data_IF_985559187857
#
_entry.id   IF_985559187857
#
_cell.length_a   1.000
_cell.length_b   1.000
_cell.length_c   1.000
_cell.angle_alpha   90.00
_cell.angle_beta   90.00
_cell.angle_gamma   90.00
#
_symmetry.space_group_name_H-M   'P 1'
#
loop_
_entity.id
_entity.type
_entity.pdbx_description
1 polymer ?
#
# COMPACT_ATOMS: atom_id res chain seq x y z
N UNK A 1 10.46 -22.72 16.65
CA UNK A 1 10.02 -20.93 16.42
C UNK A 1 8.38 -21.12 16.13
N UNK A 2 8.27 -20.48 17.27
CA UNK A 2 6.48 -20.35 17.22
C UNK A 2 6.08 -18.91 15.90
N UNK A 3 5.15 -19.17 15.29
CA UNK A 3 4.73 -19.16 14.48
C UNK A 3 4.13 -17.41 15.02
N UNK A 4 3.96 -16.34 14.50
CA UNK A 4 3.59 -15.53 14.98
C UNK A 4 2.36 -15.56 14.29
N UNK A 5 1.33 -15.64 15.40
CA UNK A 5 -0.14 -15.78 14.75
C UNK A 5 -0.57 -14.10 14.10
N UNK A 6 -0.62 -14.36 13.19
CA UNK A 6 -1.63 -13.07 12.47
C UNK A 6 -2.84 -12.67 12.94
N UNK A 7 -3.11 -12.29 13.76
CA UNK A 7 -4.15 -12.18 14.13
C UNK A 7 -4.54 -11.42 13.51
N UNK A 8 -5.92 -10.96 12.62
CA UNK A 8 -6.57 -10.59 11.74
C UNK A 8 -7.11 -9.11 12.41
N UNK A 9 -7.09 -9.13 13.35
CA UNK A 9 -7.16 -7.78 14.24
C UNK A 9 -5.73 -6.59 14.32
N UNK A 10 -4.50 -7.06 13.93
CA UNK A 10 -3.88 -6.45 14.09
C UNK A 10 -3.73 -5.05 13.31
N UNK A 11 -4.11 -3.74 13.81
CA UNK A 11 -4.02 -2.62 13.11
C UNK A 11 -3.40 -2.35 12.03
N UNK A 12 -4.00 -2.15 10.66
CA UNK A 12 -3.82 -2.25 9.61
C UNK A 12 -2.93 -0.33 8.92
N UNK A 13 -3.51 0.33 10.00
CA UNK A 13 -2.93 1.76 9.99
C UNK A 13 -2.20 1.80 11.40
N UNK A 14 -0.79 2.76 11.38
CA UNK A 14 -0.35 3.42 12.40
C UNK A 14 -1.06 3.89 13.20
N UNK A 15 -0.26 3.91 14.53
CA UNK A 15 -1.01 4.92 15.72
C UNK A 15 -0.72 6.23 14.90
N UNK A 16 0.28 6.59 14.81
CA UNK A 16 0.83 7.79 14.47
C UNK A 16 0.19 8.55 13.29
N UNK A 17 -0.64 7.62 12.48
CA UNK A 17 -1.24 7.87 11.03
C UNK A 17 -2.61 7.67 11.40
N UNK A 18 -2.98 7.18 12.19
CA UNK A 18 -4.47 7.17 12.64
C UNK A 18 -4.39 8.99 13.61
N UNK A 19 -3.67 9.03 14.80
CA UNK A 19 -3.96 10.71 15.07
C UNK A 19 -3.53 11.66 13.66
N UNK A 20 -3.17 11.50 12.43
CA UNK A 20 -3.21 12.37 11.65
C UNK A 20 -4.31 12.25 10.68
N UNK A 21 -5.07 11.16 10.39
CA UNK A 21 -6.52 10.90 9.97
C UNK A 21 -7.97 11.51 11.05
N UNK A 22 -7.34 11.49 12.29
CA UNK A 22 -8.54 12.12 13.16
C UNK A 22 -8.04 13.54 12.94
N UNK A 23 -7.56 14.39 12.34
CA UNK A 23 -7.43 15.77 12.39
C UNK A 23 -7.98 16.11 10.86
N UNK A 24 -8.07 15.38 9.94
CA UNK A 24 -8.34 15.36 8.52
C UNK A 24 -9.77 15.96 8.93
N UNK A 25 -9.88 16.93 7.96
CA UNK A 25 -11.75 17.50 7.85
C UNK A 25 -12.30 16.28 7.20
N UNK A 26 -13.69 16.26 7.23
CA UNK A 26 -14.83 14.74 7.21
C UNK A 26 -14.80 14.50 5.45
N UNK A 27 -14.09 15.49 4.51
CA UNK A 27 -14.08 15.42 3.41
C UNK A 27 -13.22 15.64 2.46
N UNK A 28 -11.72 15.65 3.20
CA UNK A 28 -10.87 15.82 3.60
C UNK A 28 -9.89 14.42 2.73
N UNK A 29 -9.25 14.72 1.28
CA UNK A 29 -8.73 13.35 0.79
C UNK A 29 -7.58 13.49 0.85
N UNK A 30 -6.68 12.36 1.31
CA UNK A 30 -5.50 11.74 1.29
C UNK A 30 -4.80 10.44 0.42
N UNK A 31 -3.96 10.91 0.19
CA UNK A 31 -3.24 9.67 -0.67
C UNK A 31 -2.77 8.30 0.41
N UNK A 32 -2.78 7.19 0.07
CA UNK A 32 -2.26 6.56 0.96
C UNK A 32 -2.07 4.94 -0.23
N UNK A 33 -0.68 4.43 0.27
CA UNK A 33 -0.53 2.95 -0.03
C UNK A 33 -1.43 1.88 0.35
N UNK A 34 -1.84 1.13 -0.24
CA UNK A 34 -2.78 0.00 0.43
C UNK A 34 -2.03 -1.41 -0.34
N UNK A 35 -1.75 -1.92 0.50
CA UNK A 35 -1.22 -3.53 0.74
C UNK A 35 -1.74 -4.33 0.62
N UNK A 36 -2.08 -4.69 -0.66
CA UNK A 36 -2.78 -6.39 -0.73
C UNK A 36 -2.31 -7.05 0.00
N UNK A 37 -3.52 -8.22 0.54
CA UNK A 37 -2.96 -9.13 0.72
C UNK A 37 -2.98 -10.67 -0.36
N UNK A 38 -1.58 -10.87 -0.90
CA UNK A 38 -1.57 -11.65 -1.81
C UNK A 38 -0.95 -13.39 -1.38
N UNK A 39 -1.26 -14.16 -1.88
CA UNK A 39 -1.25 -15.31 -1.07
C UNK A 39 0.00 -15.76 -1.06
N UNK A 40 1.18 -15.22 -1.97
CA UNK A 40 2.74 -15.87 -2.28
C UNK A 40 3.89 -14.70 -2.46
N UNK A 41 3.40 -13.29 -1.67
CA UNK A 41 5.05 -12.73 -1.80
C UNK A 41 6.67 -13.03 -1.25
N UNK A 42 5.61 -14.08 0.02
CA UNK A 42 6.67 -14.50 0.95
C UNK A 42 7.67 -14.90 1.00
N UNK A 43 8.26 -15.55 -0.17
CA UNK A 43 9.13 -16.21 -0.26
C UNK A 43 10.38 -15.29 -1.69
N UNK A 44 11.28 -14.12 -1.54
CA UNK A 44 12.29 -14.35 -2.32
C UNK A 44 13.12 -15.11 -1.99
N UNK A 45 12.91 -16.28 -3.50
CA UNK A 45 14.37 -17.32 -3.15
C UNK A 45 15.52 -16.32 -3.35
N UNK A 46 17.29 -16.39 -2.51
CA UNK A 46 17.88 -15.39 -2.89
C UNK A 46 18.85 -16.00 -4.21
N UNK A 47 17.81 -16.20 -5.53
CA UNK A 47 18.62 -16.53 -6.74
C UNK A 47 18.15 -15.25 -7.49
N UNK A 48 19.07 -14.76 -8.31
CA UNK A 48 19.14 -13.46 -9.01
C UNK A 48 17.87 -14.09 -10.09
N UNK A 49 16.19 -14.02 -10.46
CA UNK A 49 15.33 -14.31 -11.37
C UNK A 49 15.60 -13.79 -12.34
N UNK A 50 15.63 -14.25 -14.01
CA UNK A 50 15.64 -13.66 -14.68
C UNK A 50 14.45 -12.57 -15.09
N UNK A 51 14.52 -11.73 -15.67
CA UNK A 51 13.41 -11.02 -16.26
C UNK A 51 11.98 -11.46 -16.66
N UNK A 52 11.84 -12.94 -17.08
CA UNK A 52 10.79 -13.69 -17.66
C UNK A 52 10.62 -14.04 -16.08
N UNK A 53 10.97 -14.54 -15.34
CA UNK A 53 10.81 -14.71 -13.57
C UNK A 53 9.90 -13.93 -12.93
N UNK A 54 10.70 -12.54 -12.85
CA UNK A 54 10.26 -11.31 -12.54
C UNK A 54 8.70 -10.92 -13.22
N UNK A 55 8.30 -10.73 -14.57
CA UNK A 55 7.19 -10.76 -14.89
C UNK A 55 5.96 -11.63 -14.61
N UNK A 56 6.67 -12.73 -14.96
CA UNK A 56 5.61 -14.01 -14.49
C UNK A 56 5.01 -13.98 -12.83
N UNK A 57 5.82 -13.50 -11.86
CA UNK A 57 5.70 -13.11 -10.61
C UNK A 57 4.49 -11.87 -10.48
N UNK A 58 4.74 -10.81 -11.25
CA UNK A 58 4.18 -9.60 -11.26
C UNK A 58 2.88 -10.07 -11.61
N UNK A 59 2.95 -10.86 -12.89
CA UNK A 59 1.09 -11.19 -13.15
C UNK A 59 0.32 -12.69 -12.36
N UNK A 60 1.06 -12.94 -11.25
CA UNK A 60 0.26 -13.72 -10.35
C UNK A 60 0.29 -12.79 -9.41
N UNK A 61 0.83 -11.95 -9.12
CA UNK A 61 0.22 -11.26 -7.70
C UNK A 61 -1.19 -10.20 -8.76
N UNK A 62 -0.76 -10.05 -9.58
CA UNK A 62 -2.26 -8.82 -10.50
C UNK A 62 -3.32 -9.74 -10.60
N UNK A 63 -3.14 -11.11 -10.88
CA UNK A 63 -4.37 -11.84 -10.59
C UNK A 63 -5.20 -12.31 -9.81
N UNK A 64 -4.12 -12.50 -8.48
CA UNK A 64 -4.18 -12.93 -7.22
C UNK A 64 -4.89 -11.45 -6.53
N UNK A 65 -5.11 -10.42 -6.97
CA UNK A 65 -5.35 -9.11 -6.72
C UNK A 65 -6.71 -8.52 -7.45
N UNK A 66 -7.42 -8.95 -8.56
CA UNK A 66 -8.66 -9.04 -9.01
C UNK A 66 -9.36 -8.94 -8.50
N UNK A 67 -10.04 -9.67 -7.55
CA UNK A 67 -11.20 -9.94 -6.81
C UNK A 67 -11.52 -8.75 -5.45
N UNK A 68 -9.94 -8.61 -4.82
CA UNK A 68 -9.58 -7.41 -4.13
C UNK A 68 -9.81 -6.58 -4.66
N UNK A 69 -9.75 -6.08 -6.17
CA UNK A 69 -9.42 -4.92 -6.57
C UNK A 69 -11.03 -3.96 -6.78
N UNK A 70 -11.85 -5.09 -7.31
CA UNK A 70 -13.37 -5.35 -7.14
C UNK A 70 -14.51 -4.77 -6.02
N UNK A 71 -13.51 -5.00 -4.66
CA UNK A 71 -14.23 -4.82 -3.78
C UNK A 71 -13.47 -3.74 -2.97
N UNK A 72 -12.19 -3.59 -3.12
CA UNK A 72 -11.40 -2.03 -2.91
C UNK A 72 -12.10 -0.21 -3.72
N UNK A 73 -12.68 -0.96 -5.02
CA UNK A 73 -13.60 -0.24 -5.87
C UNK A 73 -14.55 0.81 -5.10
N UNK A 74 -15.20 -0.39 -4.50
CA UNK A 74 -16.85 -0.47 -4.06
C UNK A 74 -16.80 0.64 -2.79
N UNK A 75 -15.11 0.33 -1.72
CA UNK A 75 -15.76 1.30 -0.77
C UNK A 75 -15.24 2.13 -1.60
N UNK A 76 -13.76 2.78 -2.18
CA UNK A 76 -13.09 3.79 -2.81
C UNK A 76 -14.39 4.74 -3.09
N UNK A 77 -15.68 3.93 -3.98
CA UNK A 77 -16.53 4.72 -4.56
C UNK A 77 -17.35 5.50 -3.59
N UNK A 78 -18.01 4.52 -2.40
CA UNK A 78 -18.91 4.94 -1.11
C UNK A 78 -17.96 6.10 -0.61
N UNK A 79 -17.32 6.42 -0.29
CA UNK A 79 -16.15 7.28 0.58
C UNK A 79 -15.55 8.56 -0.95
N UNK A 80 -16.22 8.81 -1.73
CA UNK A 80 -15.09 9.97 -2.78
C UNK A 80 -13.69 9.91 -3.00
N UNK A 81 -13.67 8.31 -3.26
CA UNK A 81 -11.90 7.66 -3.61
C UNK A 81 -11.84 7.24 -4.92
N UNK A 82 -10.76 7.25 -5.66
CA UNK A 82 -10.59 6.66 -6.23
C UNK A 82 -8.90 5.77 -6.33
N UNK A 83 -8.34 5.02 -7.31
CA UNK A 83 -7.52 4.07 -7.26
C UNK A 83 -6.57 5.39 -8.16
N UNK A 84 -5.65 5.46 -7.95
CA UNK A 84 -4.10 6.41 -8.71
C UNK A 84 -3.17 5.37 -9.67
N UNK A 85 -4.08 3.79 -9.53
CA UNK A 85 -3.21 2.96 -10.30
C UNK A 85 -4.06 2.23 -10.90
N UNK A 86 -4.28 1.80 -12.38
CA UNK A 86 -5.03 0.55 -12.52
C UNK A 86 -5.00 -0.35 -11.99
N UNK A 87 -3.69 -1.18 -12.32
CA UNK A 87 -3.04 -2.62 -11.66
C UNK A 87 -1.90 -1.93 -10.28
N UNK A 88 -1.94 -3.29 -9.22
CA UNK A 88 -0.97 -3.31 -8.31
C UNK A 88 0.06 -3.42 -8.88
N UNK A 89 1.45 -2.83 -7.71
CA UNK A 89 2.22 -3.21 -8.03
C UNK A 89 3.08 -4.45 -7.80
N UNK A 90 4.63 -4.56 -8.22
CA UNK A 90 5.49 -6.08 -7.86
C UNK A 90 4.86 -6.74 -6.30
N UNK A 91 4.95 -5.27 -5.48
CA UNK A 91 4.68 -5.74 -4.22
C UNK A 91 2.96 -5.88 -3.62
N UNK A 92 2.63 -5.68 -4.90
CA UNK A 92 1.00 -6.11 -4.82
C UNK A 92 0.41 -4.68 -3.70
N UNK A 93 1.29 -3.71 -4.05
CA UNK A 93 0.27 -2.38 -3.57
C UNK A 93 -0.05 -1.65 -4.52
N UNK A 94 -1.16 -0.70 -3.59
CA UNK A 94 -1.93 -0.26 -4.82
C UNK A 94 -2.40 1.37 -4.30
N UNK A 95 -1.89 2.60 -5.11
CA UNK A 95 -1.51 4.15 -4.53
C UNK A 95 -3.38 4.25 -4.62
N UNK A 96 -3.87 5.03 -3.93
CA UNK A 96 -5.39 5.34 -3.58
C UNK A 96 -5.57 6.58 -2.80
N UNK A 97 -6.54 7.12 -3.52
CA UNK A 97 -6.26 8.61 -2.92
C UNK A 97 -8.35 8.37 -2.15
N UNK A 98 -8.94 8.90 -1.14
CA UNK A 98 -9.56 9.05 -0.38
C UNK A 98 -10.29 9.41 0.78
N UNK A 99 -11.45 9.51 1.75
CA UNK A 99 -11.71 10.30 2.67
C UNK A 99 -11.11 9.54 4.25
N UNK A 100 -10.76 10.43 5.43
CA UNK A 100 -10.59 9.52 6.32
C UNK A 100 -11.42 8.32 6.77
N UNK A 101 -12.50 8.19 6.93
CA UNK A 101 -13.35 7.73 6.68
C UNK A 101 -13.58 6.20 5.77
N UNK A 102 -12.77 6.70 4.36
CA UNK A 102 -12.69 5.83 3.50
C UNK A 102 -11.18 4.53 3.74
N UNK A 103 -10.44 5.56 4.56
CA UNK A 103 -9.26 5.17 4.86
C UNK A 103 -9.42 3.75 5.81
N UNK A 104 -10.34 3.88 6.88
CA UNK A 104 -11.17 3.36 8.45
C UNK A 104 -11.67 2.18 7.93
N UNK A 105 -12.54 2.47 6.14
CA UNK A 105 -13.23 1.30 5.75
C UNK A 105 -12.23 0.77 5.08
N UNK A 106 -11.68 0.61 4.60
CA UNK A 106 -10.06 0.06 3.79
C UNK A 106 -9.68 -0.71 4.51
N UNK A 107 -9.08 -0.12 5.76
CA UNK A 107 -8.42 -1.12 7.04
C UNK A 107 -8.99 -2.13 7.35
N UNK A 108 -10.49 -2.16 7.49
CA UNK A 108 -11.58 -3.18 7.87
C UNK A 108 -11.68 -4.73 6.45
N UNK A 109 -11.45 -4.40 5.12
CA UNK A 109 -11.44 -5.13 4.38
C UNK A 109 -10.42 -6.14 4.47
N UNK A 110 -10.85 -7.75 4.52
CA UNK A 110 -9.62 -8.91 4.69
C UNK A 110 -8.77 -8.55 3.70
N UNK A 111 -9.04 -8.10 2.39
CA UNK A 111 -7.85 -7.86 1.16
C UNK A 111 -7.14 -7.50 1.78
N UNK A 112 -6.73 -6.14 2.57
CA UNK A 112 -5.98 -5.36 2.86
C UNK A 112 -5.24 -5.98 4.31
N UNK A 113 -3.73 -5.73 3.81
CA UNK A 113 -3.24 -6.41 4.54
C UNK A 113 -2.56 -5.03 5.59
N UNK A 114 -2.29 -4.02 4.85
CA UNK A 114 -1.70 -2.80 5.40
C UNK A 114 -2.19 -1.41 4.45
N UNK A 115 -2.09 -0.46 5.63
CA UNK A 115 -2.28 1.20 5.19
C UNK A 115 -0.98 1.84 5.30
N UNK A 116 -0.37 2.44 4.08
CA UNK A 116 0.59 2.94 4.27
C UNK A 116 -0.10 4.64 3.97
N UNK A 117 0.80 5.60 4.67
CA UNK A 117 0.63 7.12 4.02
C UNK A 117 1.74 7.43 3.24
N UNK A 118 1.06 8.41 1.98
CA UNK A 118 2.21 8.69 0.88
C UNK A 118 2.35 9.89 1.63
N UNK A 119 3.83 9.57 1.94
CA UNK A 119 4.75 10.52 2.71
C UNK A 119 5.52 11.22 1.38
N UNK A 120 5.65 12.50 1.79
CA UNK A 120 6.46 13.68 0.56
C UNK A 120 8.32 12.92 0.69
N UNK A 121 8.46 12.87 -0.47
CA UNK A 121 10.27 12.54 -0.43
C UNK A 121 10.34 13.74 -1.43
N UNK A 122 11.79 14.48 -0.57
CA UNK A 122 12.47 15.40 -0.89
C UNK A 122 13.88 15.34 -1.27
N UNK A 123 14.37 15.66 -2.31
CA UNK A 123 15.80 15.51 -2.86
C UNK A 123 17.50 16.32 -1.45
N UNK A 124 18.09 15.10 -0.76
CA UNK A 124 18.70 16.02 0.03
C UNK A 124 19.51 17.05 -0.95
N UNK A 125 20.44 18.22 -0.53
CA UNK A 125 21.32 19.27 -0.98
C UNK A 125 22.33 18.33 -1.53
N UNK A 126 22.69 18.63 -2.45
CA UNK A 126 24.30 18.56 -2.95
C UNK A 126 25.09 18.65 -1.76
N UNK A 127 26.23 18.26 -1.55
CA UNK A 127 27.23 18.64 -0.53
C UNK A 127 27.99 19.84 -1.96
N UNK A 128 28.26 21.07 -1.01
CA UNK A 128 29.24 22.01 -1.99
C UNK A 128 30.65 21.34 -1.78
N UNK A 129 31.29 20.58 -3.34
CA UNK A 129 32.14 20.19 -3.07
C UNK A 129 33.15 21.78 -2.82
N UNK A 130 34.09 21.63 -2.27
CA UNK A 130 35.53 22.99 -2.04
C UNK A 130 36.32 22.36 -2.63
N UNK A 131 37.05 22.79 -3.67
CA UNK A 131 38.44 22.04 -4.10
C UNK A 131 39.45 23.30 -3.10
N UNK A 132 39.41 22.61 -2.11
CA UNK A 132 41.03 22.74 -1.16
C UNK A 132 42.10 23.53 -2.78
N UNK A 133 42.59 24.75 -2.46
CA UNK A 133 43.29 25.41 -3.21
C UNK A 133 44.24 25.11 -2.78
#
# INVERSE_FOLDING_TARGET
MTRGNEDPRKDKISPAFKARLDRLGPRQKVRVIVMLRTKDAGKAPGRRRSREDRQAAIEVIRKSAEQALIDIDKILERFDGRRLATSPDALGSIPVETTAAGITALATSEHVKAILEDQPISLLPRPKYSPSS
#
